data_IF_763638463870
#
_entry.id   IF_763638463870
#
_cell.length_a   1.000
_cell.length_b   1.000
_cell.length_c   1.000
_cell.angle_alpha   90.00
_cell.angle_beta   90.00
_cell.angle_gamma   90.00
#
_symmetry.space_group_name_H-M   'P 1'
#
loop_
_entity.id
_entity.type
_entity.pdbx_description
1 polymer ?
#
# COMPACT_ATOMS: atom_id res chain seq x y z
N UNK A 1 -1.64 -17.86 -15.21
CA UNK A 1 -1.57 -18.35 -14.46
C UNK A 1 -0.76 -17.83 -13.46
N UNK A 2 0.47 -16.89 -13.38
CA UNK A 2 1.17 -16.31 -12.95
C UNK A 2 0.17 -14.84 -12.06
N UNK A 3 -0.61 -14.49 -13.04
CA UNK A 3 -1.34 -13.10 -13.21
C UNK A 3 -2.79 -13.58 -12.18
N UNK A 4 -3.15 -14.51 -12.55
CA UNK A 4 -4.30 -15.34 -11.33
C UNK A 4 -3.91 -15.87 -10.07
N UNK A 5 -2.66 -16.19 -9.69
CA UNK A 5 -1.91 -16.67 -8.74
C UNK A 5 -1.68 -15.25 -7.74
N UNK A 6 -1.22 -14.40 -8.66
CA UNK A 6 -1.13 -13.09 -7.51
C UNK A 6 -2.07 -12.16 -7.12
N UNK A 7 -3.58 -12.30 -8.10
CA UNK A 7 -4.72 -11.91 -7.81
C UNK A 7 -5.43 -12.83 -6.45
N UNK A 8 -5.12 -13.99 -6.46
CA UNK A 8 -5.61 -14.46 -5.09
C UNK A 8 -4.62 -14.48 -4.10
N UNK A 9 -3.59 -14.05 -4.23
CA UNK A 9 -2.73 -13.65 -2.72
C UNK A 9 -3.32 -12.09 -2.49
N UNK A 10 -3.52 -11.64 -3.20
CA UNK A 10 -4.18 -10.38 -3.17
C UNK A 10 -5.36 -10.21 -2.52
N UNK A 11 -6.46 -11.35 -3.34
CA UNK A 11 -7.89 -11.12 -2.30
C UNK A 11 -7.73 -12.06 -0.57
N UNK A 12 -6.36 -12.91 -0.58
CA UNK A 12 -6.36 -13.48 0.71
C UNK A 12 -6.32 -12.28 1.38
N UNK A 13 -4.97 -11.30 1.31
CA UNK A 13 -5.08 -10.03 2.14
C UNK A 13 -6.37 -9.43 2.05
N UNK A 14 -7.21 -9.19 1.80
CA UNK A 14 -8.26 -8.34 0.84
C UNK A 14 -9.47 -9.31 2.60
N UNK A 15 -9.17 -10.32 2.62
CA UNK A 15 -10.38 -10.68 3.86
C UNK A 15 -9.64 -10.50 4.87
N UNK A 16 -8.81 -10.03 5.57
CA UNK A 16 -8.14 -9.38 6.75
C UNK A 16 -8.56 -8.23 6.48
N UNK A 17 -9.37 -7.65 8.09
CA UNK A 17 -9.71 -6.50 8.66
C UNK A 17 -8.32 -5.56 8.52
N UNK A 18 -7.80 -4.60 8.28
CA UNK A 18 -6.71 -3.90 8.43
C UNK A 18 -6.23 -3.63 9.66
N UNK A 19 -7.30 -3.03 10.71
CA UNK A 19 -6.46 -2.24 11.75
C UNK A 19 -6.47 -3.91 12.83
N UNK A 20 -7.50 -4.94 12.84
CA UNK A 20 -7.02 -5.97 13.53
C UNK A 20 -5.70 -6.87 12.96
N UNK A 21 -5.86 -7.13 11.88
CA UNK A 21 -4.56 -7.40 11.16
C UNK A 21 -3.35 -6.75 11.82
N UNK A 22 -3.02 -5.23 11.56
CA UNK A 22 -2.11 -4.79 12.30
C UNK A 22 -2.02 -4.97 13.68
N UNK A 23 -3.16 -5.11 14.72
CA UNK A 23 -2.70 -5.25 15.73
C UNK A 23 -2.15 -6.47 15.96
N UNK A 24 -2.77 -7.67 15.91
CA UNK A 24 -2.44 -9.00 16.13
C UNK A 24 -0.46 -8.86 15.54
N UNK A 25 -0.29 -8.43 14.13
CA UNK A 25 0.97 -8.47 13.88
C UNK A 25 2.10 -7.44 15.12
N UNK A 26 1.74 -6.11 15.47
CA UNK A 26 2.08 -5.46 16.08
C UNK A 26 2.71 -5.73 17.61
N UNK A 27 1.32 -7.04 18.61
CA UNK A 27 1.69 -7.36 19.37
C UNK A 27 2.25 -8.63 19.17
N UNK A 28 3.08 -9.26 18.33
CA UNK A 28 3.78 -10.34 18.23
C UNK A 28 5.02 -9.74 18.56
N UNK A 29 5.25 -8.49 18.29
CA UNK A 29 6.36 -8.19 18.34
C UNK A 29 7.13 -7.58 20.18
N UNK A 30 8.15 -7.52 20.40
CA UNK A 30 8.58 -7.09 21.86
C UNK A 30 8.28 -5.75 21.68
N UNK A 31 9.52 -5.70 20.69
CA UNK A 31 9.51 -4.10 20.30
C UNK A 31 8.74 -3.46 19.16
N UNK A 32 8.37 -2.72 19.65
CA UNK A 32 7.25 -2.06 18.42
C UNK A 32 8.11 -0.72 17.96
N UNK A 33 9.39 -1.39 16.82
CA UNK A 33 10.06 0.19 16.38
C UNK A 33 8.94 0.72 15.55
N UNK A 34 9.60 2.29 14.88
CA UNK A 34 9.24 2.74 13.91
C UNK A 34 9.18 2.00 12.35
N UNK A 35 9.68 1.04 12.52
CA UNK A 35 10.07 0.14 11.01
C UNK A 35 8.94 -0.77 11.26
N UNK A 36 8.68 -1.55 12.58
CA UNK A 36 7.84 -2.85 12.95
C UNK A 36 6.51 -2.08 12.56
N UNK A 37 5.82 -0.69 12.87
CA UNK A 37 5.10 -0.01 12.76
C UNK A 37 4.51 -0.24 10.90
N UNK A 38 5.68 0.65 10.46
CA UNK A 38 5.95 0.91 8.64
C UNK A 38 5.58 -0.78 7.89
N UNK A 39 6.50 -1.45 8.59
CA UNK A 39 6.30 -2.95 7.65
C UNK A 39 4.93 -3.54 7.97
N UNK A 40 4.38 -3.52 8.83
CA UNK A 40 2.97 -4.15 9.29
C UNK A 40 2.26 -3.46 8.10
N UNK A 41 1.72 -2.28 8.47
CA UNK A 41 1.45 -1.55 7.56
C UNK A 41 1.41 -1.74 5.75
N UNK A 42 2.87 -1.59 5.45
CA UNK A 42 3.20 -1.99 4.23
C UNK A 42 2.38 -3.26 3.91
N UNK A 43 2.57 -4.66 4.62
CA UNK A 43 2.48 -6.19 4.36
C UNK A 43 0.75 -6.26 4.57
N UNK A 44 0.35 -5.20 5.06
CA UNK A 44 -1.25 -5.60 5.41
C UNK A 44 -2.04 -4.70 3.53
N UNK A 45 -1.21 -3.56 3.35
CA UNK A 45 -2.38 -2.26 2.70
C UNK A 45 -1.71 -2.71 0.87
N UNK A 46 -0.40 -3.25 0.86
CA UNK A 46 0.36 -2.84 -0.53
C UNK A 46 -0.86 -3.17 -1.47
N UNK A 47 -1.93 -4.47 -1.14
CA UNK A 47 -2.71 -5.02 -2.06
C UNK A 47 -3.86 -4.06 -2.93
N UNK A 48 -3.79 -2.50 -2.15
CA UNK A 48 -5.12 -1.92 -2.88
C UNK A 48 -4.61 -0.95 -3.71
N UNK A 49 -2.99 -0.84 -3.60
CA UNK A 49 -1.76 -0.07 -4.49
C UNK A 49 -1.69 -1.02 -6.08
N UNK A 50 -1.57 -2.51 -5.82
CA UNK A 50 -1.13 -3.10 -6.81
C UNK A 50 -2.96 -3.47 -7.60
N UNK A 51 -3.34 -3.35 -6.89
CA UNK A 51 -4.92 -3.66 -7.78
C UNK A 51 -4.92 -2.60 -8.51
N UNK A 52 -5.17 -1.21 -8.30
CA UNK A 52 -4.89 -0.08 -8.82
C UNK A 52 -3.57 0.08 -10.08
N UNK A 53 -2.98 -0.26 -9.84
CA UNK A 53 -1.64 -0.54 -10.85
C UNK A 53 -2.17 -1.32 -11.85
N UNK A 54 -2.41 -2.75 -11.50
CA UNK A 54 -2.66 -3.52 -12.45
C UNK A 54 -3.51 -3.29 -13.74
N UNK A 55 -4.93 -2.53 -12.67
CA UNK A 55 -6.03 -1.99 -13.93
C UNK A 55 -5.27 -1.13 -14.43
N UNK A 56 -4.81 -0.07 -13.95
CA UNK A 56 -4.34 0.94 -14.78
C UNK A 56 -3.29 0.33 -16.09
N UNK A 57 -2.10 -0.77 -15.94
CA UNK A 57 -1.19 -1.38 -16.66
C UNK A 57 -1.91 -2.61 -17.93
N UNK A 58 -3.43 -2.91 -17.91
CA UNK A 58 -4.16 -3.43 -18.39
C UNK A 58 -4.70 -2.35 -19.05
N UNK A 59 -5.82 -0.96 -18.58
CA UNK A 59 -5.79 -0.27 -19.88
C UNK A 59 -4.77 0.34 -20.54
N UNK A 60 -4.28 0.82 -20.11
CA UNK A 60 -2.76 1.31 -20.66
C UNK A 60 -2.39 0.16 -21.80
N UNK A 61 -1.50 -0.67 -21.70
CA UNK A 61 -1.46 -1.67 -22.53
C UNK A 61 -2.29 -1.83 -23.91
N UNK A 62 -3.43 -1.70 -23.74
CA UNK A 62 -4.68 -1.27 -24.90
C UNK A 62 -4.45 -0.15 -25.80
N UNK A 63 -3.85 0.16 -25.26
CA UNK A 63 -4.56 1.94 -25.49
C UNK A 63 -3.59 1.98 -27.35
N UNK A 64 -4.11 2.78 -28.55
CA UNK A 64 -3.70 2.82 -29.50
C UNK A 64 -1.98 2.99 -30.14
N UNK A 65 -1.40 3.99 -29.58
CA UNK A 65 0.07 4.41 -28.94
C UNK A 65 1.06 2.75 -28.85
N UNK A 66 0.09 2.19 -27.78
CA UNK A 66 1.00 1.04 -27.57
C UNK A 66 0.88 -0.03 -28.16
N UNK A 67 -0.32 -0.33 -29.01
CA UNK A 67 -0.92 -1.46 -30.20
C UNK A 67 0.10 -0.61 -31.07
N UNK A 68 0.62 0.59 -31.83
CA UNK A 68 1.14 0.94 -32.81
C UNK A 68 2.26 1.23 -32.39
N UNK A 69 3.57 0.84 -31.89
CA UNK A 69 4.51 0.68 -31.40
C UNK A 69 4.61 -0.47 -31.46
N UNK A 70 4.21 -1.66 -30.65
CA UNK A 70 4.10 -2.52 -31.03
C UNK A 70 4.23 -3.47 -32.11
N UNK A 71 3.42 -3.07 -33.24
CA UNK A 71 3.22 -3.24 -34.56
C UNK A 71 4.64 -2.68 -35.35
N UNK A 72 5.12 -1.26 -34.80
CA UNK A 72 6.21 -1.08 -35.59
C UNK A 72 8.01 -1.53 -35.14
N UNK A 73 8.01 -3.08 -33.93
CA UNK A 73 8.49 -3.46 -33.59
C UNK A 73 9.07 -3.30 -32.76
N UNK A 74 8.75 -2.59 -31.52
CA UNK A 74 9.74 -1.81 -30.15
C UNK A 74 9.37 -3.38 -29.49
N UNK A 75 10.45 -3.62 -28.98
CA UNK A 75 10.47 -4.39 -27.46
C UNK A 75 9.59 -3.97 -26.64
N UNK A 76 9.25 -5.42 -25.88
CA UNK A 76 8.63 -5.34 -24.47
C UNK A 76 8.55 -4.57 -23.75
N UNK A 77 10.45 -4.15 -23.37
CA UNK A 77 10.74 -3.70 -22.04
C UNK A 77 10.54 -2.09 -23.01
N UNK A 78 11.13 -1.79 -24.00
CA UNK A 78 10.92 -0.25 -24.44
C UNK A 78 9.20 0.19 -24.38
N UNK A 79 8.38 -0.86 -24.71
CA UNK A 79 6.77 -0.49 -24.53
C UNK A 79 6.54 -0.42 -22.97
N UNK A 80 7.49 -0.88 -22.01
CA UNK A 80 6.93 -1.31 -20.55
C UNK A 80 7.17 0.45 -20.01
N UNK A 81 8.67 0.32 -20.21
CA UNK A 81 9.50 1.83 -19.46
C UNK A 81 8.94 2.93 -20.40
N UNK A 82 8.96 3.08 -21.79
CA UNK A 82 9.04 4.36 -22.11
C UNK A 82 7.17 4.88 -22.32
N UNK A 83 6.21 3.64 -22.27
CA UNK A 83 4.85 3.92 -22.68
C UNK A 83 4.13 3.37 -21.10
N UNK A 84 3.95 2.22 -21.07
CA UNK A 84 3.01 1.61 -20.36
C UNK A 84 3.27 2.49 -18.73
N UNK A 85 4.54 2.22 -18.02
CA UNK A 85 4.74 2.59 -16.53
C UNK A 85 5.03 4.30 -16.18
N UNK A 86 5.16 4.97 -17.19
CA UNK A 86 4.99 6.15 -16.88
C UNK A 86 3.79 6.87 -16.97
N UNK A 87 2.91 6.28 -18.03
CA UNK A 87 1.19 6.77 -17.72
C UNK A 87 0.77 5.79 -16.59
N UNK A 88 0.86 4.52 -16.17
CA UNK A 88 0.29 3.73 -15.43
C UNK A 88 0.43 4.05 -13.76
N UNK A 89 1.78 4.93 -13.76
CA UNK A 89 1.72 5.60 -12.53
C UNK A 89 1.15 6.48 -11.51
N UNK A 90 0.27 7.71 -12.97
CA UNK A 90 -0.64 8.52 -12.11
C UNK A 90 -1.67 8.36 -11.38
N UNK A 91 -2.54 7.38 -11.40
CA UNK A 91 -3.20 6.81 -10.58
C UNK A 91 -2.91 5.78 -9.07
N UNK A 92 -1.60 5.56 -10.00
CA UNK A 92 -1.47 4.80 -8.40
C UNK A 92 -0.82 5.66 -7.56
N UNK A 93 0.14 6.86 -8.06
CA UNK A 93 -0.23 8.22 -7.19
C UNK A 93 -1.48 9.07 -6.47
N UNK A 94 -2.11 9.14 -7.17
CA UNK A 94 -3.10 9.68 -6.54
C UNK A 94 -3.92 8.70 -5.19
N UNK A 95 -3.83 7.19 -5.89
CA UNK A 95 -4.43 6.26 -4.49
C UNK A 95 -3.30 6.39 -3.36
N UNK A 96 -2.08 6.14 -3.69
CA UNK A 96 -1.04 6.10 -2.99
C UNK A 96 -1.06 7.42 -1.60
N UNK A 97 -1.13 8.55 -2.14
CA UNK A 97 -1.85 9.80 -1.46
C UNK A 97 -2.89 9.43 -0.80
N UNK A 98 -3.92 9.53 -0.88
CA UNK A 98 -5.46 8.85 -0.10
C UNK A 98 -5.08 7.94 0.81
N UNK A 99 -4.43 6.82 0.42
CA UNK A 99 -3.52 5.88 1.26
C UNK A 99 -2.62 6.04 2.38
N UNK A 100 -2.00 7.58 2.59
CA UNK A 100 -0.97 7.94 3.01
C UNK A 100 -2.25 8.73 4.63
N UNK A 101 -3.16 9.32 4.15
CA UNK A 101 -4.00 10.09 5.14
C UNK A 101 -4.62 8.63 6.12
N UNK A 102 -5.06 7.62 5.11
CA UNK A 102 -5.34 6.32 6.17
C UNK A 102 -4.99 5.73 7.09
N UNK A 103 -3.21 6.11 6.37
CA UNK A 103 -2.51 5.19 6.83
C UNK A 103 -2.19 5.87 8.61
N UNK A 104 -1.36 7.46 8.54
CA UNK A 104 -1.56 8.49 9.31
C UNK A 104 -2.67 7.95 10.52
N UNK A 105 -4.28 8.02 10.04
CA UNK A 105 -5.14 8.01 11.09
C UNK A 105 -5.21 6.10 11.54
N UNK A 106 -4.83 5.18 10.52
CA UNK A 106 -4.40 4.08 11.65
C UNK A 106 -3.52 3.55 12.63
N UNK A 107 -2.15 4.08 12.50
CA UNK A 107 -0.89 4.80 12.77
C UNK A 107 -1.56 5.23 14.53
N UNK A 108 -2.15 6.83 13.91
CA UNK A 108 -2.46 7.57 15.38
C UNK A 108 -3.67 6.23 16.33
N UNK A 109 -4.53 5.93 15.72
CA UNK A 109 -5.74 5.22 16.42
C UNK A 109 -4.71 4.05 17.42
N UNK A 110 -3.69 3.25 16.41
CA UNK A 110 -2.97 1.64 17.22
C UNK A 110 -2.18 2.60 18.56
N UNK A 111 -1.27 3.20 18.10
CA UNK A 111 -0.62 4.14 19.20
C UNK A 111 -1.21 4.69 20.03
N UNK A 112 -2.59 5.72 20.24
CA UNK A 112 -3.70 5.75 21.14
C UNK A 112 -4.23 4.85 22.00
N UNK A 113 -4.45 3.50 21.52
CA UNK A 113 -4.62 2.41 21.63
C UNK A 113 -3.38 1.53 22.54
N UNK A 114 -2.33 1.96 23.04
CA UNK A 114 -1.08 1.29 23.41
C UNK A 114 -0.61 0.41 22.63
N UNK A 115 -0.94 -0.44 21.28
CA UNK A 115 -0.59 -1.42 20.77
C UNK A 115 0.73 -0.54 19.16
N UNK A 116 0.06 0.59 18.89
CA UNK A 116 1.02 1.53 18.14
C UNK A 116 2.61 1.73 18.31
N UNK A 117 2.84 2.90 18.03
CA UNK A 117 4.52 3.39 18.67
C UNK A 117 4.11 3.58 20.07
N UNK A 118 5.44 3.51 21.10
CA UNK A 118 5.41 3.59 22.30
C UNK A 118 6.65 4.87 22.68
N UNK A 119 6.62 5.57 23.62
CA UNK A 119 7.60 6.27 24.36
C UNK A 119 9.27 5.89 24.33
N UNK A 120 10.16 6.43 23.19
CA UNK A 120 9.54 7.82 23.30
C UNK A 120 9.49 8.70 22.09
N UNK A 121 9.33 7.55 21.14
CA UNK A 121 8.98 8.27 19.82
C UNK A 121 7.33 8.50 19.52
N UNK A 122 7.60 9.90 18.80
CA UNK A 122 6.80 10.78 18.51
C UNK A 122 5.68 10.58 17.67
N UNK A 123 4.44 10.53 18.03
CA UNK A 123 3.39 10.15 17.32
C UNK A 123 2.19 10.91 17.71
N UNK A 124 1.59 11.70 16.75
CA UNK A 124 -0.12 12.33 16.96
C UNK A 124 -0.65 11.36 18.26
N UNK A 125 -0.59 10.01 17.72
CA UNK A 125 -1.73 8.83 18.43
C UNK A 125 -1.55 9.05 20.21
N UNK A 126 -0.01 9.20 20.34
CA UNK A 126 0.64 8.99 22.13
C UNK A 126 0.19 10.94 22.40
N UNK A 127 0.32 11.26 21.49
CA UNK A 127 0.17 13.21 22.25
C UNK A 127 -1.68 12.95 22.38
N UNK A 128 -2.45 12.82 21.83
CA UNK A 128 -3.86 12.77 21.59
C UNK A 128 -4.27 11.39 23.13
N UNK A 129 -3.40 10.31 23.51
CA UNK A 129 -3.45 9.62 24.59
C UNK A 129 -3.03 9.86 25.81
N UNK A 130 -2.12 11.07 25.94
CA UNK A 130 -1.70 11.74 26.87
C UNK A 130 -2.50 13.10 26.96
N UNK A 131 -2.85 13.57 26.33
CA UNK A 131 -3.91 14.67 26.69
C UNK A 131 -5.45 14.03 27.49
N UNK A 132 -5.19 13.02 27.14
CA UNK A 132 -6.70 11.87 27.71
C UNK A 132 -6.80 11.99 29.26
N UNK A 133 -5.80 11.78 29.90
CA UNK A 133 -5.10 11.66 31.14
C UNK A 133 -5.11 12.87 32.11
N UNK A 134 -5.15 13.92 31.42
CA UNK A 134 -4.81 15.45 31.93
C UNK A 134 -6.18 16.09 32.62
#
# INVERSE_FOLDING_TARGET
>A
WIDTILSRVTDVFFGVPFIVGAMVILTTFEERSVWVVILSMAFLGWTSIARVARGSVITIKQADYVVAAKALGASTTRILTRHILPNAIAPVIVVATIALGGYIAAEATLSFLGIGLAEPTVSWGIDVSAAKDQ
#
